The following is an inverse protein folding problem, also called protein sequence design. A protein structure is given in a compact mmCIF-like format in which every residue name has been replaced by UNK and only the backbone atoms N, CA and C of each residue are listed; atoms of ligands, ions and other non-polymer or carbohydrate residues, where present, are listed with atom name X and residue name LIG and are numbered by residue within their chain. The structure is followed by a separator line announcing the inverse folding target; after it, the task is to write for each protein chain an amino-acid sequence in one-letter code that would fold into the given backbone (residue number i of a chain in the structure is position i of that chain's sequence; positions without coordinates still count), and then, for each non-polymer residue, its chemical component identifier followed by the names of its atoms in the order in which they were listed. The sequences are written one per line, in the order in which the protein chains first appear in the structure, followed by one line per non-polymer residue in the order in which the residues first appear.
data_IF_797285804123
#
_entry.id   IF_797285804123
#
_cell.length_a   1.000
_cell.length_b   1.000
_cell.length_c   1.000
_cell.angle_alpha   90.00
_cell.angle_beta   90.00
_cell.angle_gamma   90.00
#
_symmetry.space_group_name_H-M   'P 1'
#
loop_
_entity.id
_entity.type
_entity.pdbx_description
1 polymer ?
#
# COMPACT_ATOMS: atom_id res chain seq x y z
N UNK A 1 -0.48 -3.38 1.31
CA UNK A 1 -0.88 -4.94 1.34
C UNK A 1 -0.53 -5.67 0.15
N UNK A 2 0.34 -5.60 -0.86
CA UNK A 2 0.89 -6.52 -2.00
C UNK A 2 2.35 -6.66 -1.62
N UNK A 3 2.96 -5.92 -0.81
CA UNK A 3 4.62 -6.22 -0.66
C UNK A 3 4.34 -7.39 0.83
N UNK A 4 3.18 -7.38 1.37
CA UNK A 4 2.92 -8.43 2.49
C UNK A 4 2.92 -9.96 2.16
N UNK A 5 2.25 -10.26 0.30
CA UNK A 5 2.72 -11.61 0.15
C UNK A 5 3.69 -12.52 0.18
N UNK A 6 4.90 -11.64 0.50
CA UNK A 6 6.44 -12.58 -0.17
C UNK A 6 6.90 -13.62 0.86
N UNK A 7 6.28 -13.02 2.69
CA UNK A 7 6.22 -13.80 3.53
C UNK A 7 5.91 -14.60 4.27
N UNK A 8 4.55 -14.21 4.22
CA UNK A 8 3.35 -15.36 4.79
C UNK A 8 2.23 -15.76 4.44
N UNK A 9 2.43 -16.78 3.59
CA UNK A 9 1.13 -17.46 2.85
C UNK A 9 0.91 -18.89 3.94
N UNK A 10 1.41 -18.51 4.62
CA UNK A 10 1.28 -19.83 5.84
C UNK A 10 0.19 -19.41 7.21
N UNK A 11 0.40 -18.24 6.93
CA UNK A 11 -0.34 -17.72 8.33
C UNK A 11 -2.23 -17.21 8.01
N UNK A 12 -2.71 -18.10 9.20
CA UNK A 12 -4.28 -17.62 9.15
C UNK A 12 -4.50 -16.71 8.96
N UNK A 13 -3.99 -15.45 9.31
CA UNK A 13 -4.26 -14.00 8.88
C UNK A 13 -4.58 -13.62 7.55
N UNK A 14 -4.24 -14.54 6.80
CA UNK A 14 -4.00 -14.20 4.93
C UNK A 14 -5.00 -14.71 4.10
N UNK A 15 -5.67 -15.79 4.93
CA UNK A 15 -6.70 -17.04 4.15
C UNK A 15 -7.40 -15.51 4.12
N UNK A 16 -7.91 -15.10 4.96
CA UNK A 16 -9.21 -14.43 5.46
C UNK A 16 -9.12 -12.84 4.26
N UNK A 17 -7.81 -12.63 3.92
CA UNK A 17 -7.72 -11.20 3.05
C UNK A 17 -7.57 -12.16 1.64
N UNK A 18 -7.79 -13.22 1.31
CA UNK A 18 -7.36 -14.04 0.21
C UNK A 18 -8.76 -14.05 -0.24
N UNK A 19 -9.48 -14.75 0.39
CA UNK A 19 -11.05 -14.83 0.05
C UNK A 19 -11.62 -13.32 -0.64
N UNK A 20 -11.20 -12.04 0.32
CA UNK A 20 -12.06 -10.97 -0.12
C UNK A 20 -11.28 -10.20 -1.21
N UNK A 21 -10.12 -10.57 -1.83
CA UNK A 21 -9.48 -10.46 -3.37
C UNK A 21 -10.19 -10.46 -4.19
N UNK A 22 -10.22 -9.32 -5.30
CA UNK A 22 -10.87 -9.73 -6.81
C UNK A 22 -9.71 -10.49 -7.75
N UNK A 23 -9.04 -11.15 -7.07
CA UNK A 23 -7.91 -11.54 -7.92
C UNK A 23 -7.57 -12.89 -7.27
N UNK A 24 -6.69 -14.17 -8.05
CA UNK A 24 -6.70 -15.25 -7.99
C UNK A 24 -4.93 -14.76 -7.41
N UNK A 25 -4.82 -15.90 -5.81
CA UNK A 25 -3.32 -15.91 -5.17
C UNK A 25 -2.79 -17.43 -5.53
N UNK A 26 -2.17 -18.17 -6.11
CA UNK A 26 -1.26 -19.13 -6.17
C UNK A 26 -0.08 -19.18 -5.50
N UNK A 27 -0.11 -20.36 -5.05
CA UNK A 27 1.78 -20.53 -4.55
C UNK A 27 2.68 -20.80 -5.96
N UNK A 28 3.69 -20.60 -5.90
CA UNK A 28 4.76 -20.42 -6.73
C UNK A 28 5.52 -21.99 -6.51
N UNK A 29 5.31 -22.74 -6.92
CA UNK A 29 6.05 -24.30 -7.21
C UNK A 29 7.96 -24.04 -6.88
N UNK A 30 8.26 -23.64 -7.35
CA UNK A 30 9.87 -23.14 -7.24
C UNK A 30 10.03 -22.62 -6.08
N UNK A 31 9.46 -21.50 -5.83
CA UNK A 31 10.23 -20.68 -5.13
C UNK A 31 9.24 -20.39 -3.60
N UNK A 32 8.26 -20.99 -3.92
CA UNK A 32 7.01 -21.06 -2.66
C UNK A 32 6.81 -19.69 -2.41
N UNK A 33 6.97 -18.72 -3.31
CA UNK A 33 5.93 -17.78 -2.99
C UNK A 33 4.48 -17.26 -3.90
N UNK A 34 4.11 -16.44 -3.21
CA UNK A 34 2.94 -16.02 -3.58
C UNK A 34 3.14 -15.34 -4.96
N UNK A 35 1.93 -16.11 -5.83
CA UNK A 35 1.83 -15.39 -7.29
C UNK A 35 0.20 -14.92 -7.72
N UNK A 36 0.15 -13.62 -7.94
CA UNK A 36 -1.04 -12.63 -8.58
C UNK A 36 -1.44 -13.07 -9.70
N UNK A 37 -2.49 -14.22 -10.15
CA UNK A 37 -2.85 -15.00 -11.20
C UNK A 37 -4.05 -13.26 -11.87
N UNK A 38 -3.22 -13.06 -12.94
CA UNK A 38 -4.89 -12.55 -14.23
C UNK A 38 -4.70 -13.01 -15.27
N UNK A 39 -6.09 -13.35 -15.32
CA UNK A 39 -6.83 -13.52 -16.26
C UNK A 39 -6.92 -12.42 -17.48
N UNK A 40 -5.92 -12.67 -18.62
CA UNK A 40 -6.17 -11.81 -19.87
C UNK A 40 -7.21 -12.73 -20.76
N UNK A 41 -8.02 -11.71 -21.85
CA UNK A 41 -9.17 -12.49 -22.92
C UNK A 41 -8.43 -13.64 -23.43
N UNK A 42 -7.27 -14.09 -23.65
CA UNK A 42 -6.96 -15.03 -24.44
C UNK A 42 -4.96 -15.84 -23.60
N UNK A 43 -4.96 -15.24 -22.55
CA UNK A 43 -4.30 -15.97 -21.33
C UNK A 43 -4.11 -15.62 -20.22
N UNK A 44 -3.70 -16.62 -19.55
CA UNK A 44 -3.31 -16.15 -17.68
C UNK A 44 -1.78 -15.83 -17.67
N UNK A 45 -1.94 -14.59 -16.65
CA UNK A 45 -0.27 -14.69 -16.41
C UNK A 45 -0.12 -14.69 -15.25
N UNK A 46 0.93 -14.75 -14.37
CA UNK A 46 1.43 -15.11 -13.08
C UNK A 46 2.58 -13.73 -12.40
N UNK A 47 2.51 -13.25 -11.80
CA UNK A 47 2.95 -12.18 -11.34
C UNK A 47 3.53 -12.02 -9.76
N UNK A 48 4.96 -11.98 -9.00
CA UNK A 48 5.48 -11.73 -7.98
C UNK A 48 4.34 -10.70 -7.67
N UNK A 49 4.37 -9.79 -6.74
CA UNK A 49 4.33 -8.85 -5.53
C UNK A 49 4.66 -8.09 -6.24
N UNK A 50 6.76 -7.93 -6.67
CA UNK A 50 7.39 -6.91 -6.76
C UNK A 50 6.94 -6.35 -8.35
N UNK A 51 6.53 -7.25 -9.23
CA UNK A 51 6.01 -6.63 -10.39
C UNK A 51 4.76 -5.76 -10.81
N UNK A 52 3.89 -6.18 -9.86
CA UNK A 52 2.40 -5.55 -9.75
C UNK A 52 3.12 -4.19 -9.17
N UNK A 53 4.27 -3.74 -8.10
CA UNK A 53 4.82 -2.94 -7.49
C UNK A 53 5.12 -2.18 -8.85
N UNK A 54 6.09 -2.79 -9.60
CA UNK A 54 6.99 -1.95 -10.59
C UNK A 54 5.52 -1.75 -11.50
N UNK A 55 4.58 -1.81 -11.82
CA UNK A 55 4.02 -1.39 -12.98
C UNK A 55 2.61 -0.14 -12.31
N UNK A 56 2.90 -0.16 -10.85
CA UNK A 56 2.04 0.87 -10.63
C UNK A 56 3.41 2.18 -10.26
N UNK A 57 4.46 1.81 -9.79
CA UNK A 57 5.96 2.83 -10.11
C UNK A 57 6.15 2.84 -11.10
N UNK A 58 6.23 2.50 -12.21
CA UNK A 58 6.04 2.72 -13.71
C UNK A 58 4.79 3.55 -14.43
N UNK A 59 3.60 3.52 -13.50
CA UNK A 59 2.31 4.82 -14.08
C UNK A 59 2.81 5.90 -13.44
N UNK A 60 3.02 6.16 -12.11
CA UNK A 60 3.18 6.94 -11.03
C UNK A 60 4.67 7.93 -11.55
N UNK A 61 5.69 7.09 -12.35
CA UNK A 61 6.78 7.82 -13.25
C UNK A 61 6.29 8.48 -14.18
N UNK A 62 5.42 7.49 -14.98
CA UNK A 62 4.75 8.42 -16.50
C UNK A 62 4.25 9.47 -16.28
N UNK A 63 3.50 9.42 -15.25
CA UNK A 63 2.31 10.96 -14.92
C UNK A 63 3.65 11.95 -14.20
N UNK A 64 4.66 11.52 -13.74
CA UNK A 64 5.73 12.78 -13.32
C UNK A 64 6.32 13.42 -14.19
N UNK A 65 7.14 12.05 -15.44
CA UNK A 65 7.31 12.78 -16.33
C UNK A 65 6.36 13.65 -17.57
N UNK A 66 5.00 13.25 -17.47
CA UNK A 66 4.33 14.38 -18.38
C UNK A 66 4.20 15.71 -17.74
N UNK A 67 3.68 15.45 -15.99
CA UNK A 67 4.00 16.77 -15.64
C UNK A 67 4.72 17.82 -15.54
N UNK A 68 6.19 17.07 -15.48
CA UNK A 68 7.10 17.71 -15.99
C UNK A 68 7.64 18.24 -17.36
N UNK A 69 6.94 18.11 -18.29
CA UNK A 69 7.00 18.51 -19.49
C UNK A 69 7.82 17.63 -20.24
N UNK A 70 7.56 16.24 -20.23
CA UNK A 70 7.98 14.99 -20.41
C UNK A 70 9.90 15.03 -20.65
N UNK A 71 9.78 15.37 -19.22
CA UNK A 71 11.67 15.11 -18.96
C UNK A 71 11.67 14.01 -18.26
N UNK A 72 12.69 12.96 -18.64
CA UNK A 72 12.92 11.56 -18.17
C UNK A 72 13.22 11.74 -16.54
N UNK A 73 12.81 10.99 -15.78
CA UNK A 73 12.80 10.31 -14.29
C UNK A 73 13.92 9.11 -14.69
N UNK A 74 14.81 9.42 -13.66
CA UNK A 74 15.51 8.50 -13.61
C UNK A 74 16.38 7.55 -12.27
N UNK A 75 15.64 8.88 -11.22
CA UNK A 75 15.91 8.82 -9.73
C UNK A 75 14.71 8.73 -9.34
N UNK A 76 14.74 8.03 -8.12
CA UNK A 76 13.80 8.11 -6.78
C UNK A 76 14.01 8.11 -5.43
N UNK A 77 13.35 8.76 -4.37
CA UNK A 77 13.51 8.02 -3.51
C UNK A 77 12.22 7.32 -2.76
N UNK A 78 11.98 6.64 -2.36
CA UNK A 78 10.37 5.17 -2.31
C UNK A 78 10.55 5.47 -0.69
N UNK A 79 9.03 5.97 -0.02
CA UNK A 79 8.87 5.72 1.30
C UNK A 79 8.29 4.00 1.28
N UNK A 80 8.32 3.62 2.93
CA UNK A 80 7.46 2.72 3.16
C UNK A 80 7.42 2.74 4.26
N UNK A 81 6.48 1.65 4.84
CA UNK A 81 5.88 1.85 6.54
C UNK A 81 6.97 1.55 7.60
N UNK A 82 7.19 2.47 8.72
CA UNK A 82 8.73 2.16 9.38
C UNK A 82 8.73 0.83 9.88
N UNK A 83 7.52 0.04 10.41
CA UNK A 83 7.32 -1.22 10.53
C UNK A 83 8.26 -2.73 9.45
N UNK A 84 8.33 -1.91 7.85
CA UNK A 84 8.51 -2.62 7.32
C UNK A 84 9.92 -3.84 7.56
N UNK A 85 10.00 -4.96 7.60
CA UNK A 85 11.24 -5.55 7.63
C UNK A 85 12.59 -5.38 6.20
N UNK A 86 13.66 -5.82 6.01
CA UNK A 86 14.60 -5.40 5.37
C UNK A 86 14.37 -6.45 4.09
N UNK A 87 13.96 -7.87 3.96
CA UNK A 87 13.44 -8.04 3.06
C UNK A 87 12.21 -7.28 2.18
N UNK A 88 11.23 -6.36 2.64
CA UNK A 88 10.05 -5.58 2.67
C UNK A 88 10.57 -4.88 1.99
N UNK A 89 11.76 -4.09 2.40
CA UNK A 89 12.58 -2.96 1.58
C UNK A 89 13.23 -3.01 0.69
N UNK A 90 13.87 -4.44 0.67
CA UNK A 90 14.60 -5.06 -0.64
C UNK A 90 13.90 -5.09 -1.86
N UNK A 91 12.09 -5.94 -1.29
CA UNK A 91 11.57 -5.90 -2.66
C UNK A 91 10.98 -4.75 -2.77
N UNK A 92 10.66 -3.43 -2.29
CA UNK A 92 10.36 -2.13 -2.55
C UNK A 92 11.46 -1.84 -3.53
N UNK A 93 12.61 -1.94 -3.36
CA UNK A 93 14.16 -1.26 -3.85
C UNK A 93 13.97 -2.09 -5.29
N UNK A 94 13.52 -3.40 -5.53
CA UNK A 94 13.31 -4.09 -6.55
C UNK A 94 12.44 -4.28 -7.26
N UNK A 95 10.94 -3.70 -7.41
CA UNK A 95 10.10 -3.16 -7.55
C UNK A 95 10.57 -1.77 -8.53
N UNK A 96 11.04 -1.10 -7.41
CA UNK A 96 11.56 0.58 -8.01
C UNK A 96 12.48 0.18 -9.42
N UNK A 97 13.51 -0.84 -9.47
CA UNK A 97 14.34 -1.14 -9.99
C UNK A 97 13.54 -1.53 -11.67
N UNK A 98 12.56 -2.70 -11.30
CA UNK A 98 11.96 -3.43 -12.57
C UNK A 98 11.00 -1.98 -13.14
N UNK A 99 10.83 -1.07 -12.47
CA UNK A 99 9.99 0.28 -13.27
C UNK A 99 10.95 1.20 -13.37
N UNK A 100 12.00 0.73 -13.85
CA UNK A 100 13.42 1.62 -14.68
C UNK A 100 13.98 2.77 -13.94
N UNK A 101 13.64 2.95 -12.30
CA UNK A 101 14.15 3.73 -11.84
C UNK A 101 15.42 3.38 -10.92
N UNK A 102 16.38 4.24 -10.83
CA UNK A 102 17.34 4.13 -9.62
C UNK A 102 16.77 4.66 -8.09
N UNK A 103 16.81 3.68 -7.30
CA UNK A 103 16.29 3.83 -6.05
C UNK A 103 17.55 4.21 -5.18
N UNK A 104 17.27 5.36 -4.74
CA UNK A 104 18.73 6.16 -4.35
C UNK A 104 18.68 5.78 -2.63
N UNK A 105 17.18 5.55 -1.87
CA UNK A 105 17.24 5.13 -1.00
C UNK A 105 15.62 4.85 -0.61
N UNK A 106 15.03 4.23 0.15
CA UNK A 106 14.18 3.34 1.13
C UNK A 106 13.94 4.60 2.54
N UNK A 107 12.87 5.39 2.59
CA UNK A 107 12.84 5.65 3.91
C UNK A 107 11.44 5.47 4.37
N UNK A 108 11.51 5.84 5.39
CA UNK A 108 10.10 5.67 5.99
C UNK A 108 9.05 6.44 6.25
N UNK A 109 7.81 6.22 6.13
CA UNK A 109 6.48 7.33 5.51
C UNK A 109 6.62 8.01 6.87
N UNK A 110 6.96 8.04 7.83
CA UNK A 110 6.54 8.89 8.80
C UNK A 110 7.53 9.71 9.06
N UNK A 111 9.11 9.63 8.10
CA UNK A 111 9.70 10.49 8.45
C UNK A 111 9.64 11.30 6.72
N UNK A 112 8.80 10.79 6.10
CA UNK A 112 8.86 11.16 5.01
C UNK A 112 7.59 12.44 4.90
N UNK A 113 6.76 12.32 6.08
CA UNK A 113 5.63 12.93 6.54
C UNK A 113 6.07 14.15 7.22
N UNK A 114 6.76 14.42 8.19
CA UNK A 114 7.78 14.87 8.39
C UNK A 114 8.27 15.77 8.05
N UNK A 115 9.14 15.44 6.86
CA UNK A 115 9.90 16.36 6.48
C UNK A 115 8.94 17.19 5.41
N UNK A 116 8.04 16.36 4.66
CA UNK A 116 6.87 17.46 3.94
C UNK A 116 6.36 18.84 4.62
N UNK A 117 6.59 18.25 5.80
CA UNK A 117 5.60 19.21 6.83
C UNK A 117 6.48 20.47 7.01
N UNK A 118 7.72 20.72 6.43
CA UNK A 118 8.17 21.66 6.72
C UNK A 118 8.98 21.62 8.15
N UNK A 119 8.99 20.77 8.78
CA UNK A 119 9.86 21.00 9.89
C UNK A 119 11.41 20.62 9.73
N UNK A 120 11.63 21.74 9.04
CA UNK A 120 13.05 22.11 8.28
C UNK A 120 13.92 22.91 9.18
N UNK A 121 15.43 22.56 9.01
CA UNK A 121 16.71 22.45 9.63
C UNK A 121 16.60 23.84 10.82
N UNK A 122 15.96 24.91 10.40
CA UNK A 122 15.96 26.20 11.19
C UNK A 122 15.28 26.01 12.97
N UNK A 123 15.25 25.03 13.76
CA UNK A 123 14.90 24.76 15.11
C UNK A 123 15.93 24.36 15.69
N UNK A 124 16.40 24.95 16.28
CA UNK A 124 17.23 24.29 17.22
C UNK A 124 16.86 23.82 18.32
N UNK A 125 16.89 22.50 18.98
CA UNK A 125 16.67 21.17 20.25
C UNK A 125 16.00 20.33 19.24
N UNK A 126 15.32 19.31 20.47
CA UNK A 126 14.89 18.30 20.56
C UNK A 126 13.13 18.36 20.26
N UNK A 127 12.56 18.22 19.04
CA UNK A 127 11.05 17.80 19.28
C UNK A 127 10.58 16.41 19.25
N UNK A 128 9.46 16.23 19.89
CA UNK A 128 8.44 14.43 19.06
C UNK A 128 7.40 15.39 18.45
N UNK A 129 7.51 14.22 17.72
CA UNK A 129 6.27 14.29 16.70
C UNK A 129 5.59 13.40 16.93
N UNK A 130 4.14 13.26 16.76
CA UNK A 130 3.28 12.26 16.65
C UNK A 130 2.64 12.25 15.13
N UNK A 131 3.18 11.32 14.24
CA UNK A 131 2.70 11.29 12.79
C UNK A 131 1.43 10.18 12.93
N UNK A 132 -0.06 10.55 12.43
CA UNK A 132 -0.90 9.94 12.19
C UNK A 132 -1.76 9.94 10.81
N UNK A 133 -1.38 8.52 10.52
CA UNK A 133 -1.53 8.18 8.82
C UNK A 133 -2.47 6.81 8.83
N UNK A 134 -3.24 7.52 8.22
CA UNK A 134 -4.50 6.86 7.93
C UNK A 134 -5.03 6.81 6.59
N UNK A 135 -4.54 5.49 6.07
CA UNK A 135 -4.78 5.26 4.37
C UNK A 135 -5.95 4.84 4.23
N UNK A 136 -5.86 4.33 2.63
CA UNK A 136 -7.37 3.77 2.52
C UNK A 136 -7.64 1.80 3.35
N UNK A 137 -6.51 1.23 3.33
CA UNK A 137 -6.07 0.42 4.19
C UNK A 137 -5.45 -0.17 5.23
N UNK A 138 -4.67 0.69 5.12
CA UNK A 138 -3.70 0.59 6.92
C UNK A 138 -4.09 1.96 7.59
N UNK A 139 -3.89 1.56 8.74
CA UNK A 139 -3.45 3.05 10.02
C UNK A 139 -1.99 3.01 10.38
N UNK A 140 -1.34 3.71 10.76
CA UNK A 140 -0.29 3.79 11.35
C UNK A 140 0.06 5.53 12.19
N UNK A 141 0.44 4.78 13.51
CA UNK A 141 0.55 5.88 14.27
C UNK A 141 2.66 5.97 14.73
N UNK A 142 3.44 7.14 14.41
CA UNK A 142 4.15 6.94 15.15
C UNK A 142 5.09 8.12 15.26
N UNK A 143 5.95 8.02 16.45
CA UNK A 143 6.95 8.96 17.09
C UNK A 143 7.76 9.15 17.21
N UNK A 144 8.20 10.26 16.14
CA UNK A 144 9.07 10.69 15.23
C UNK A 144 9.96 11.57 16.07
N UNK A 145 11.66 11.70 16.35
CA UNK A 145 12.28 12.43 17.46
C UNK A 145 12.57 13.40 16.26
N UNK A 146 12.59 14.24 15.83
CA UNK A 146 13.67 15.86 15.13
C UNK A 146 14.61 15.82 16.26
N UNK A 147 15.58 15.38 15.75
CA UNK A 147 17.30 15.98 16.57
C UNK A 147 18.55 16.55 15.81
N UNK A 148 19.04 17.89 15.79
CA UNK A 148 20.17 18.46 14.92
C UNK A 148 19.43 18.10 13.64
N UNK A 149 18.91 18.41 12.81
CA UNK A 149 18.09 17.98 11.40
C UNK A 149 18.22 16.32 11.09
N UNK A 150 18.59 15.30 12.70
CA UNK A 150 18.11 14.06 12.12
C UNK A 150 16.40 13.76 12.53
N UNK A 151 16.15 12.49 11.82
CA UNK A 151 14.72 11.95 12.08
C UNK A 151 15.04 10.60 12.77
N UNK A 152 14.73 10.64 13.74
CA UNK A 152 14.85 9.03 14.50
C UNK A 152 12.89 8.55 14.88
N UNK A 153 12.84 7.51 14.35
CA UNK A 153 11.31 6.96 14.65
C UNK A 153 11.60 6.25 16.05
N UNK A 154 11.44 6.19 17.12
CA UNK A 154 10.96 6.57 18.40
C UNK A 154 10.25 4.78 18.64
N UNK A 155 9.04 5.18 18.24
CA UNK A 155 7.81 4.13 18.23
C UNK A 155 7.03 4.32 16.82
N UNK A 156 6.50 2.98 16.57
CA UNK A 156 5.56 3.04 15.63
C UNK A 156 4.36 1.40 16.08
N UNK A 157 3.43 2.22 15.91
CA UNK A 157 2.16 0.67 15.98
C UNK A 157 0.88 1.11 14.77
N UNK A 158 0.02 0.46 14.94
CA UNK A 158 -1.13 0.69 14.10
C UNK A 158 -2.05 -0.34 13.79
N UNK A 159 -2.87 -0.64 12.28
CA UNK A 159 -3.53 -1.85 12.01
C UNK A 159 -3.49 -1.46 10.96
N UNK A 160 -2.76 -2.93 10.17
CA UNK A 160 -2.16 -3.34 9.00
C UNK A 160 -4.05 -3.51 7.79
N UNK A 161 -4.98 -3.55 8.71
CA UNK A 161 -6.22 -3.89 8.01
C UNK A 161 -7.17 -3.05 8.40
N UNK A 162 -6.97 -1.70 9.34
CA UNK A 162 -7.88 -0.53 9.19
C UNK A 162 -7.53 0.94 8.26
N UNK A 163 -8.64 0.79 7.46
CA UNK A 163 -8.23 2.10 6.66
C UNK A 163 -9.85 2.96 6.04
N UNK A 164 -9.59 3.42 4.87
CA UNK A 164 -10.78 4.07 4.41
C UNK A 164 -11.80 2.96 4.00
N UNK A 165 -11.58 2.04 3.31
CA UNK A 165 -11.94 0.71 2.44
C UNK A 165 -12.83 0.13 3.56
N UNK A 166 -12.21 -0.26 4.98
CA UNK A 166 -13.31 -0.79 5.95
C UNK A 166 -14.26 0.55 6.39
N UNK A 167 -14.12 1.70 5.81
CA UNK A 167 -15.38 2.52 6.03
C UNK A 167 -16.55 2.56 5.56
N UNK A 168 -15.68 2.30 4.41
CA UNK A 168 -16.98 1.98 2.44
C UNK A 168 -17.36 0.99 3.02
N UNK A 169 -16.87 -0.21 3.00
CA UNK A 169 -17.16 -1.42 3.26
C UNK A 169 -18.48 -1.27 4.58
N UNK A 170 -18.23 -0.91 5.81
CA UNK A 170 -19.30 -0.43 6.81
C UNK A 170 -20.37 0.32 5.84
N UNK A 171 -20.49 1.18 5.25
CA UNK A 171 -21.14 2.17 5.22
C UNK A 171 -22.00 1.37 3.41
N UNK A 172 -21.40 0.46 2.75
CA UNK A 172 -22.35 -0.04 2.48
C UNK A 172 -22.75 -1.28 2.77
N UNK A 173 -22.77 -1.79 3.70
CA UNK A 173 -23.34 -2.55 4.66
C UNK A 173 -24.50 -1.92 5.03
N UNK A 174 -24.77 -1.18 5.96
CA UNK A 174 -25.98 -0.24 6.34
C UNK A 174 -26.31 0.13 5.22
N UNK A 175 -25.66 0.46 3.90
CA UNK A 175 -26.97 0.87 2.71
C UNK A 175 -27.62 -0.07 2.35
N UNK A 176 -27.12 -1.14 2.27
CA UNK A 176 -27.45 -2.81 1.85
C UNK A 176 -28.59 -3.30 2.53
N UNK A 177 -28.55 -2.87 3.92
CA UNK A 177 -29.72 -3.11 5.46
C UNK A 177 -30.63 -2.39 4.99
N UNK A 178 -30.33 -1.36 4.72
CA UNK A 178 -31.43 -0.41 4.81
C UNK A 178 -32.39 -0.41 3.31
N UNK A 179 -31.80 -0.44 2.10
CA UNK A 179 -32.49 -0.69 1.22
C UNK A 179 -33.19 -2.19 1.19
N UNK A 180 -32.70 -3.19 1.97
CA UNK A 180 -33.36 -4.32 1.80
C UNK A 180 -34.63 -4.35 2.87
N UNK A 181 -34.63 -4.05 3.68
CA UNK A 181 -35.81 -3.20 4.72
C UNK A 181 -36.61 -3.12 3.88
N UNK A 182 -36.59 -1.43 3.17
CA UNK A 182 -37.61 -0.64 2.15
C UNK A 182 -37.98 -1.06 1.11
N UNK A 183 -37.47 -2.18 0.73
CA UNK A 183 -37.61 -2.84 -0.66
C UNK A 183 -37.67 -4.21 -0.98
N UNK A 184 -37.74 -4.86 0.26
CA UNK A 184 -37.48 -6.20 0.50
C UNK A 184 -36.66 -7.17 -0.58
N UNK A 185 -35.59 -6.35 -1.09
CA UNK A 185 -34.36 -6.89 -2.35
C UNK A 185 -33.10 -7.04 -1.63
N UNK A 186 -32.65 -8.10 -1.76
CA UNK A 186 -30.96 -8.62 -1.17
C UNK A 186 -30.23 -8.27 -2.47
N UNK A 187 -29.45 -7.29 -2.35
CA UNK A 187 -28.28 -6.96 -2.98
C UNK A 187 -27.10 -7.15 -3.21
N UNK A 188 -26.48 -8.11 -1.89
CA UNK A 188 -25.94 -8.50 -1.79
C UNK A 188 -24.85 -9.25 -2.91
N UNK A 189 -25.39 -10.11 -3.92
CA UNK A 189 -24.83 -11.25 -4.66
C UNK A 189 -25.29 -10.50 -5.75
N UNK A 190 -25.30 -9.13 -5.85
CA UNK A 190 -25.83 -8.48 -7.54
C UNK A 190 -24.17 -7.95 -7.61
N UNK A 191 -23.12 -7.96 -7.99
CA UNK A 191 -22.02 -7.81 -8.19
C UNK A 191 -22.32 -6.18 -9.16
N UNK A 192 -22.97 -5.95 -9.93
CA UNK A 192 -23.06 -4.78 -10.68
C UNK A 192 -23.51 -3.36 -9.62
N UNK A 193 -24.67 -4.03 -9.04
CA UNK A 193 -25.18 -3.01 -7.95
C UNK A 193 -24.19 -2.91 -6.88
N UNK A 194 -23.41 -3.41 -6.46
CA UNK A 194 -22.29 -3.53 -5.48
C UNK A 194 -21.08 -2.54 -6.14
N UNK A 195 -21.00 -3.17 -7.36
CA UNK A 195 -19.73 -2.02 -7.81
C UNK A 195 -20.11 -0.85 -7.72
N UNK A 196 -21.67 -0.11 -8.06
CA UNK A 196 -22.32 1.06 -7.71
C UNK A 196 -22.38 1.89 -6.69
N UNK A 197 -22.57 1.10 -6.03
CA UNK A 197 -23.03 1.28 -3.89
C UNK A 197 -21.50 1.93 -3.90
N UNK A 198 -20.37 0.61 -4.28
CA UNK A 198 -19.02 1.27 -3.95
C UNK A 198 -18.47 2.95 -4.82
#
# INVERSE_FOLDING_TARGET
RQTFLSKYAETWKYINDIRLWPFKVEKDTNSNRPLIVIKLKDKTEKYPAERISSMILGKIKQIAEEYLGKKQIKKAIITVPAYFNESQREATRDAGKIAGLEVLKIINEPTAAALAYGLNSQHKGTKNLFVFDLGGGTFDVSIVRLENSKYNVLATNGDTHLGGEDFDNLLMKYCMDEFKIQTNIDISNNQKAMRRLK
#
